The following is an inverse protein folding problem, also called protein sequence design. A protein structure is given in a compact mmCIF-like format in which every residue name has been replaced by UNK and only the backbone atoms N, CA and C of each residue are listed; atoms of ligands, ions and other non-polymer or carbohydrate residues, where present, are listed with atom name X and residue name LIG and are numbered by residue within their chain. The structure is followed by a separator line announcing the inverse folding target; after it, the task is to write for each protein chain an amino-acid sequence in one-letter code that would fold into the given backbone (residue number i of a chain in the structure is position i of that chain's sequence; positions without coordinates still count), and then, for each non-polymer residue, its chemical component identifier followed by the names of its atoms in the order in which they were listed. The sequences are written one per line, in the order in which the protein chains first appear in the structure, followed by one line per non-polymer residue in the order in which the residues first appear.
data_IF_500779321535
#
_entry.id   IF_500779321535
#
_cell.length_a   1.000
_cell.length_b   1.000
_cell.length_c   1.000
_cell.angle_alpha   90.00
_cell.angle_beta   90.00
_cell.angle_gamma   90.00
#
_symmetry.space_group_name_H-M   'P 1'
#
loop_
_entity.id
_entity.type
_entity.pdbx_description
1 polymer ?
#
# COMPACT_ATOMS: atom_id res chain seq x y z
N UNK A 1 3.00 -2.35 -16.45
CA UNK A 1 3.10 -1.47 -15.23
C UNK A 1 4.04 0.07 -15.86
N UNK A 2 4.48 -0.12 -17.52
CA UNK A 2 5.15 0.91 -17.68
C UNK A 2 3.90 1.90 -18.29
N UNK A 3 2.92 1.31 -18.41
CA UNK A 3 1.81 2.25 -19.10
C UNK A 3 0.85 2.92 -18.13
N UNK A 4 1.02 2.71 -16.88
CA UNK A 4 0.22 2.98 -15.84
C UNK A 4 0.56 3.92 -15.31
N UNK A 5 1.42 4.97 -15.25
CA UNK A 5 1.78 6.26 -15.22
C UNK A 5 0.71 7.61 -15.77
N UNK A 6 0.82 7.01 -17.20
CA UNK A 6 -0.48 7.95 -17.90
C UNK A 6 -1.41 7.63 -18.47
N UNK A 7 -2.19 5.98 -17.53
CA UNK A 7 -3.74 5.61 -17.66
C UNK A 7 -4.03 4.78 -16.67
N UNK A 8 -3.49 4.96 -15.65
CA UNK A 8 -4.02 3.96 -14.12
C UNK A 8 -3.87 2.79 -14.26
N UNK A 9 -4.50 2.48 -13.38
CA UNK A 9 -4.57 0.72 -13.32
C UNK A 9 -5.74 0.38 -14.05
N UNK A 10 -5.56 0.36 -15.21
CA UNK A 10 -7.08 0.27 -16.34
C UNK A 10 -6.87 -1.06 -16.86
N UNK A 11 -7.92 -1.28 -17.30
CA UNK A 11 -7.88 -2.66 -18.27
C UNK A 11 -7.06 -2.10 -19.62
N UNK A 12 -7.20 -0.85 -20.19
CA UNK A 12 -6.36 -0.66 -21.46
C UNK A 12 -4.64 -0.40 -20.90
N UNK A 13 -4.27 -0.51 -20.21
CA UNK A 13 -2.47 -0.40 -19.56
C UNK A 13 -2.18 -1.90 -19.64
N UNK A 14 -3.18 -2.65 -19.34
CA UNK A 14 -2.76 -4.07 -19.53
C UNK A 14 -2.82 -4.64 -21.21
N UNK A 15 -3.80 -4.14 -21.87
CA UNK A 15 -4.55 -4.81 -23.06
C UNK A 15 -2.87 -3.92 -24.08
N UNK A 16 -2.28 -2.68 -23.94
CA UNK A 16 -1.03 -2.12 -24.40
C UNK A 16 -0.10 -2.94 -23.52
N UNK A 17 0.52 -3.27 -22.38
CA UNK A 17 1.46 -3.90 -21.77
C UNK A 17 1.35 -5.16 -22.95
N UNK A 18 0.40 -6.31 -22.77
CA UNK A 18 0.17 -7.46 -23.43
C UNK A 18 0.85 -7.16 -24.97
N UNK A 19 -0.21 -6.17 -25.71
CA UNK A 19 0.56 -5.95 -27.03
C UNK A 19 1.77 -5.63 -27.07
N UNK A 20 2.65 -4.77 -26.44
CA UNK A 20 3.82 -4.48 -26.15
C UNK A 20 4.82 -5.42 -26.25
N UNK A 21 4.38 -6.68 -25.27
CA UNK A 21 5.09 -7.93 -25.13
C UNK A 21 5.19 -8.92 -25.99
N UNK A 22 4.49 -8.89 -27.12
CA UNK A 22 4.23 -9.50 -28.75
C UNK A 22 2.85 -10.61 -28.16
N UNK A 23 1.83 -10.40 -26.94
CA UNK A 23 0.83 -11.01 -26.84
C UNK A 23 -0.05 -10.14 -27.61
N UNK A 24 -1.59 -10.77 -27.81
CA UNK A 24 -3.06 -10.57 -28.49
C UNK A 24 -3.75 -9.70 -27.19
N UNK A 25 -4.84 -8.84 -27.51
CA UNK A 25 -5.16 -7.69 -26.30
C UNK A 25 -6.20 -8.77 -25.91
N UNK A 26 -6.67 -9.84 -26.56
CA UNK A 26 -7.95 -11.10 -25.37
C UNK A 26 -6.49 -11.89 -24.63
N UNK A 27 -5.50 -11.81 -24.41
CA UNK A 27 -4.99 -11.99 -22.64
C UNK A 27 -5.63 -11.47 -21.87
N UNK A 28 -6.06 -10.07 -21.57
CA UNK A 28 -6.68 -9.36 -20.87
C UNK A 28 -7.72 -10.09 -20.28
N UNK A 29 -8.50 -11.27 -20.42
CA UNK A 29 -8.82 -12.54 -19.78
C UNK A 29 -8.34 -13.17 -18.77
N UNK A 30 -7.15 -13.06 -19.12
CA UNK A 30 -6.25 -13.80 -17.84
C UNK A 30 -6.43 -12.50 -16.67
N UNK A 31 -6.65 -11.58 -16.37
CA UNK A 31 -6.87 -10.20 -15.37
C UNK A 31 -8.74 -10.79 -14.90
N UNK A 32 -9.05 -11.90 -14.18
CA UNK A 32 -10.54 -12.09 -14.07
C UNK A 32 -10.74 -10.89 -13.28
N UNK A 33 -9.82 -10.36 -12.08
CA UNK A 33 -9.91 -8.90 -11.68
C UNK A 33 -9.88 -7.41 -12.22
N UNK A 34 -9.90 -7.85 -13.38
CA UNK A 34 -9.57 -6.63 -13.94
C UNK A 34 -8.11 -5.99 -13.84
N UNK A 35 -8.44 -4.61 -13.45
CA UNK A 35 -7.61 -3.48 -12.27
C UNK A 35 -7.07 -3.71 -11.65
N UNK A 36 -7.82 -4.27 -10.80
CA UNK A 36 -7.45 -4.79 -9.29
C UNK A 36 -5.79 -6.35 -9.29
N UNK A 37 -6.02 -7.12 -10.17
CA UNK A 37 -4.92 -7.62 -10.54
C UNK A 37 -3.55 -7.20 -11.00
N UNK A 38 -3.66 -6.00 -11.40
CA UNK A 38 -2.76 -5.43 -11.94
C UNK A 38 -1.87 -4.19 -10.98
N UNK A 39 -2.95 -3.95 -9.93
CA UNK A 39 -2.51 -3.47 -8.87
C UNK A 39 -1.89 -4.53 -7.71
N UNK A 40 -2.92 -5.21 -7.93
CA UNK A 40 -1.96 -6.94 -6.82
C UNK A 40 -0.58 -6.82 -7.19
N UNK A 41 -0.46 -7.31 -8.51
CA UNK A 41 0.84 -7.24 -8.98
C UNK A 41 1.45 -6.22 -8.65
N UNK A 42 1.63 -4.89 -8.51
CA UNK A 42 2.74 -3.89 -8.00
C UNK A 42 2.53 -4.11 -6.47
N UNK A 43 1.60 -4.34 -5.19
CA UNK A 43 1.82 -4.21 -4.50
C UNK A 43 2.54 -5.48 -4.06
N UNK A 44 2.45 -6.83 -4.93
CA UNK A 44 3.27 -7.94 -3.96
C UNK A 44 4.81 -7.70 -4.79
N UNK A 45 4.95 -7.09 -5.81
CA UNK A 45 6.04 -7.05 -6.49
C UNK A 45 6.80 -5.78 -5.74
N UNK A 46 6.42 -4.74 -5.50
CA UNK A 46 6.83 -3.70 -3.98
C UNK A 46 7.32 -4.58 -2.94
N UNK A 47 6.15 -5.14 -2.53
CA UNK A 47 6.45 -5.94 -1.24
C UNK A 47 8.41 -6.75 -1.05
N UNK A 48 7.87 -7.49 -2.18
CA UNK A 48 8.74 -8.61 -2.49
C UNK A 48 10.73 -8.21 -2.43
N UNK A 49 9.90 -6.22 -3.25
CA UNK A 49 11.40 -5.78 -3.69
C UNK A 49 12.08 -5.38 -2.15
N UNK A 50 11.39 -5.16 -1.14
CA UNK A 50 12.07 -5.02 -0.02
C UNK A 50 13.44 -5.40 0.59
N UNK A 51 13.53 -6.95 -0.16
CA UNK A 51 14.60 -7.50 0.68
C UNK A 51 15.96 -6.90 -0.34
N UNK A 52 15.60 -6.02 -1.11
CA UNK A 52 17.07 -5.46 -1.92
C UNK A 52 17.53 -4.41 -1.08
N UNK A 53 16.90 -4.44 -0.16
CA UNK A 53 17.39 -3.42 1.55
C UNK A 53 18.37 -3.81 2.24
N UNK A 54 18.32 -5.18 2.23
CA UNK A 54 18.91 -5.72 3.48
C UNK A 54 20.13 -5.27 3.60
N UNK A 55 20.86 -5.46 2.51
CA UNK A 55 22.34 -4.47 3.44
C UNK A 55 22.79 -3.32 3.77
N UNK A 56 21.30 -1.98 3.28
CA UNK A 56 21.13 -0.98 4.14
C UNK A 56 20.61 -0.99 5.54
N UNK A 57 19.54 -1.94 5.48
CA UNK A 57 19.23 -2.43 6.63
C UNK A 57 19.94 -3.14 7.97
N UNK A 58 21.34 -3.47 7.45
CA UNK A 58 22.10 -4.24 8.69
C UNK A 58 22.93 -3.26 8.96
N UNK A 59 23.23 -2.38 8.01
CA UNK A 59 24.25 -0.91 8.37
C UNK A 59 23.57 -0.08 9.37
N UNK A 60 21.97 -0.27 9.62
CA UNK A 60 21.03 0.70 10.30
C UNK A 60 21.29 0.74 11.85
N UNK A 61 20.88 1.02 12.59
CA UNK A 61 21.02 0.67 13.44
C UNK A 61 20.03 1.03 14.29
N UNK A 62 19.16 0.34 14.87
CA UNK A 62 17.58 0.85 15.70
C UNK A 62 16.46 -0.27 14.79
N UNK A 63 15.91 -0.96 15.69
CA UNK A 63 14.70 -1.74 14.59
C UNK A 63 13.58 -0.73 14.27
N UNK A 64 13.10 0.68 14.79
CA UNK A 64 12.53 2.15 14.90
C UNK A 64 12.96 1.91 13.25
N UNK A 65 13.97 2.70 13.51
CA UNK A 65 14.81 3.41 12.06
C UNK A 65 14.58 2.08 10.65
N UNK A 66 15.13 0.79 10.96
CA UNK A 66 14.78 -0.40 10.13
C UNK A 66 13.11 -0.27 9.59
N UNK A 67 12.24 -0.23 10.58
CA UNK A 67 10.86 -0.39 10.00
C UNK A 67 10.80 1.22 9.09
N UNK A 68 10.85 2.08 9.97
CA UNK A 68 10.99 3.22 8.89
C UNK A 68 11.54 3.56 7.31
N UNK A 69 12.72 2.60 7.61
CA UNK A 69 13.58 2.77 6.12
C UNK A 69 12.76 1.78 5.08
N UNK A 70 11.74 0.50 5.65
CA UNK A 70 11.21 -0.36 4.62
C UNK A 70 9.66 0.18 4.48
N UNK A 71 9.23 1.31 5.60
CA UNK A 71 7.64 1.80 5.35
C UNK A 71 8.01 3.07 4.38
N UNK A 72 9.24 4.04 4.00
CA UNK A 72 9.57 5.22 3.17
C UNK A 72 9.90 4.17 1.55
N UNK A 73 10.99 3.11 1.52
CA UNK A 73 10.83 2.59 0.21
C UNK A 73 9.93 2.33 -0.29
N UNK A 74 8.88 1.26 0.54
CA UNK A 74 7.78 0.96 -0.17
C UNK A 74 6.38 1.79 -0.95
N UNK A 75 6.69 3.20 0.10
CA UNK A 75 5.58 4.16 0.01
C UNK A 75 5.92 5.11 -1.29
N UNK A 76 7.44 4.93 -0.91
CA UNK A 76 8.45 5.71 -2.55
C UNK A 76 8.32 4.90 -3.73
N UNK A 77 8.05 3.41 -4.06
CA UNK A 77 7.74 2.79 -4.88
C UNK A 77 6.47 2.98 -5.57
N UNK A 78 5.62 3.95 -4.96
CA UNK A 78 3.89 4.37 -5.43
C UNK A 78 4.38 5.86 -5.98
N UNK A 79 5.47 6.45 -6.29
CA UNK A 79 5.68 8.12 -6.70
C UNK A 79 5.41 8.08 -8.03
N UNK A 80 5.90 7.36 -8.76
CA UNK A 80 5.44 6.68 -10.58
C UNK A 80 4.40 7.31 -10.66
N UNK A 81 3.31 6.43 -10.02
CA UNK A 81 1.64 6.19 -10.47
C UNK A 81 1.36 7.24 -9.51
N UNK A 82 1.42 8.30 -8.81
CA UNK A 82 0.65 8.88 -7.44
C UNK A 82 -0.27 9.23 -8.29
N UNK A 83 -0.41 10.04 -9.59
CA UNK A 83 -1.76 10.58 -10.05
C UNK A 83 -3.11 9.80 -10.18
N UNK A 84 -2.55 8.43 -9.91
CA UNK A 84 -3.82 7.55 -10.61
C UNK A 84 -3.49 6.71 -9.23
N UNK A 85 -3.22 7.16 -8.20
CA UNK A 85 -3.03 6.06 -6.82
C UNK A 85 -4.35 6.23 -5.96
N UNK A 86 -4.95 7.26 -5.78
CA UNK A 86 -6.49 7.28 -5.31
C UNK A 86 -7.06 6.14 -5.65
N UNK A 87 -7.03 6.21 -7.31
CA UNK A 87 -8.01 5.37 -8.06
C UNK A 87 -8.09 4.22 -7.79
N UNK A 88 -6.42 3.78 -7.44
CA UNK A 88 -6.13 2.11 -7.04
C UNK A 88 -6.58 2.14 -5.34
N UNK A 89 -6.41 3.15 -4.74
CA UNK A 89 -7.29 3.03 -3.25
C UNK A 89 -8.56 2.73 -3.25
N UNK A 90 -9.24 3.11 -4.46
CA UNK A 90 -10.77 3.24 -4.31
C UNK A 90 -11.30 1.36 -5.02
N UNK A 91 -10.09 1.42 -6.02
CA UNK A 91 -10.64 -0.01 -6.50
C UNK A 91 -10.06 -1.25 -5.56
N UNK A 92 -8.93 -1.21 -4.72
CA UNK A 92 -8.69 -1.93 -3.36
C UNK A 92 -10.00 -1.73 -2.27
N UNK A 93 -10.62 -0.74 -2.03
CA UNK A 93 -11.37 -1.07 -1.48
C UNK A 93 -12.95 -1.02 -1.50
N UNK A 94 -13.16 -1.94 -2.59
CA UNK A 94 -14.32 -2.03 -3.05
C UNK A 94 -14.36 -3.55 -2.29
N UNK A 95 -15.98 -3.93 -1.69
CA UNK A 95 -15.87 -4.91 -1.36
C UNK A 95 -15.31 -6.41 -1.68
N UNK A 96 -15.45 -6.65 -3.06
CA UNK A 96 -14.91 -7.98 -3.79
C UNK A 96 -13.41 -7.87 -3.28
N UNK A 97 -12.76 -7.12 -3.13
CA UNK A 97 -11.45 -6.67 -3.26
C UNK A 97 -10.87 -6.22 -1.99
N UNK A 98 -11.68 -6.16 -1.18
CA UNK A 98 -11.10 -5.85 0.28
C UNK A 98 -10.54 -6.65 0.78
N UNK A 99 -11.00 -8.12 1.52
CA UNK A 99 -10.11 -8.94 1.80
C UNK A 99 -8.64 -9.48 0.99
N UNK A 100 -8.57 -9.10 -0.32
CA UNK A 100 -7.02 -9.45 -0.67
C UNK A 100 -6.50 -7.93 -0.44
N UNK A 101 -6.83 -6.93 -0.63
CA UNK A 101 -6.44 -6.31 -0.30
C UNK A 101 -5.61 -5.28 1.13
N UNK A 102 -6.70 -6.17 2.12
CA UNK A 102 -6.47 -6.59 3.22
C UNK A 102 -5.09 -7.14 3.95
N UNK A 103 -5.05 -8.75 2.99
CA UNK A 103 -3.88 -9.50 2.70
C UNK A 103 -2.70 -8.94 2.41
N UNK A 104 -3.01 -8.43 1.48
CA UNK A 104 -1.66 -7.42 0.86
C UNK A 104 -0.86 -6.51 2.13
N UNK A 105 -1.70 -6.23 3.18
CA UNK A 105 -1.23 -5.23 3.79
C UNK A 105 -0.72 -5.86 5.02
N UNK A 106 -1.33 -6.89 5.49
CA UNK A 106 -1.09 -7.58 6.44
C UNK A 106 0.36 -8.71 6.25
N UNK A 107 0.60 -9.40 4.76
CA UNK A 107 1.64 -9.40 4.30
C UNK A 107 2.91 -8.48 4.11
N UNK A 108 2.85 -7.25 3.56
CA UNK A 108 3.48 -6.45 3.96
C UNK A 108 4.34 -5.85 5.22
N UNK A 109 3.37 -5.79 6.36
CA UNK A 109 3.87 -5.67 7.73
C UNK A 109 4.71 -6.64 8.31
N UNK A 110 4.11 -8.17 8.09
CA UNK A 110 4.80 -9.33 8.15
C UNK A 110 6.57 -9.40 7.62
N UNK A 111 6.02 -9.21 6.46
CA UNK A 111 7.42 -9.02 5.91
C UNK A 111 8.35 -8.16 5.85
N UNK A 112 8.24 -6.75 6.46
CA UNK A 112 8.59 -5.72 6.87
C UNK A 112 8.96 -6.11 8.42
N UNK A 113 8.86 -6.90 9.17
CA UNK A 113 8.79 -7.44 10.25
C UNK A 113 10.06 -8.52 10.49
N UNK A 114 9.71 -9.44 9.26
CA UNK A 114 10.72 -10.56 8.99
C UNK A 114 12.09 -9.54 9.15
N UNK A 115 12.02 -8.93 8.10
CA UNK A 115 13.32 -8.73 7.53
C UNK A 115 14.42 -8.11 8.40
N UNK A 116 13.85 -7.52 9.37
CA UNK A 116 14.42 -6.59 10.75
C UNK A 116 14.78 -8.02 11.95
N UNK A 117 14.33 -9.05 11.55
CA UNK A 117 14.32 -10.43 12.37
C UNK A 117 13.60 -9.78 13.87
N UNK A 118 12.65 -9.61 13.75
CA UNK A 118 11.46 -9.42 14.85
C UNK A 118 11.69 -11.19 15.28
N UNK A 119 11.67 -11.62 16.84
CA UNK A 119 11.21 -12.73 17.56
C UNK A 119 10.30 -12.35 18.60
N UNK A 120 9.60 -12.00 17.92
CA UNK A 120 8.02 -11.23 18.78
C UNK A 120 7.11 -12.66 18.75
N UNK A 121 6.58 -13.15 19.71
CA UNK A 121 5.78 -14.27 19.73
C UNK A 121 4.48 -13.88 20.64
N UNK A 122 3.24 -14.46 20.37
CA UNK A 122 2.00 -14.49 20.96
C UNK A 122 1.20 -12.89 20.37
N UNK A 123 0.84 -12.39 21.90
CA UNK A 123 -0.18 -10.69 21.65
C UNK A 123 0.98 -10.16 20.93
N UNK A 124 2.44 -10.26 21.53
CA UNK A 124 3.53 -9.07 20.43
C UNK A 124 3.37 -8.62 19.00
N UNK A 125 3.41 -10.34 18.46
CA UNK A 125 3.35 -10.18 16.89
C UNK A 125 1.82 -9.37 16.14
N UNK A 126 0.80 -9.62 17.04
CA UNK A 126 -0.50 -9.42 16.67
C UNK A 126 -0.31 -7.93 16.26
N UNK A 127 -0.19 -7.52 17.95
CA UNK A 127 -0.18 -5.66 17.82
C UNK A 127 1.28 -5.32 16.82
N UNK A 128 2.16 -5.89 17.14
CA UNK A 128 3.28 -5.12 15.59
C UNK A 128 2.64 -4.71 14.71
N UNK A 129 2.38 -5.91 14.49
CA UNK A 129 1.44 -5.80 12.48
C UNK A 129 0.54 -5.02 12.25
N UNK A 130 -0.93 -5.74 13.12
CA UNK A 130 -1.64 -4.86 13.46
C UNK A 130 -1.19 -3.05 13.41
N UNK A 131 -0.51 -2.50 14.08
CA UNK A 131 -0.42 -0.89 14.62
C UNK A 131 0.51 -0.60 13.11
N UNK A 132 1.47 -1.46 12.31
CA UNK A 132 2.59 -1.03 11.46
C UNK A 132 1.22 -1.41 10.12
N UNK A 133 0.39 -2.01 9.73
CA UNK A 133 -0.53 -2.21 8.89
C UNK A 133 -1.07 -0.72 8.73
N UNK A 134 -1.69 -0.08 9.93
CA UNK A 134 -2.25 1.20 10.48
C UNK A 134 -1.70 2.64 9.78
N UNK A 135 -0.12 2.28 10.50
CA UNK A 135 0.77 3.49 9.98
C UNK A 135 0.91 3.51 9.05
N UNK A 136 1.43 2.30 7.97
CA UNK A 136 1.50 2.08 6.76
C UNK A 136 0.11 2.78 6.08
N UNK A 137 -1.08 1.93 6.14
CA UNK A 137 -2.89 2.64 5.36
C UNK A 137 -2.89 4.04 5.42
N UNK A 138 -2.43 4.37 6.51
CA UNK A 138 -2.91 5.88 6.60
C UNK A 138 -2.02 6.84 6.44
N UNK A 139 -0.24 6.64 6.02
CA UNK A 139 0.30 7.38 5.29
C UNK A 139 0.18 6.90 3.50
N UNK A 140 -0.28 5.77 3.62
CA UNK A 140 0.04 5.35 1.92
C UNK A 140 -1.44 6.75 1.12
N UNK A 141 -2.40 7.05 1.81
CA UNK A 141 -3.21 7.59 1.85
C UNK A 141 -3.11 8.97 2.04
N UNK A 142 -2.58 9.20 3.37
CA UNK A 142 -1.94 10.59 3.33
C UNK A 142 -1.34 11.36 2.05
N UNK A 143 -0.37 9.91 1.17
CA UNK A 143 0.75 10.46 0.50
C UNK A 143 -0.03 11.04 -1.06
N UNK A 144 -1.37 10.33 -1.05
CA UNK A 144 -2.14 10.57 -2.24
C UNK A 144 -2.51 12.37 -2.53
N UNK A 145 -2.76 12.97 -0.96
CA UNK A 145 -2.96 14.48 -1.00
C UNK A 145 -1.81 15.09 -0.81
N UNK A 146 -0.66 14.84 -0.74
CA UNK A 146 0.65 15.37 -0.45
C UNK A 146 0.94 16.28 -2.06
N UNK A 147 0.99 17.66 -1.77
CA UNK A 147 2.12 18.45 -2.57
C UNK A 147 3.17 19.02 -2.49
N UNK A 148 3.90 18.57 -1.13
CA UNK A 148 4.58 19.52 -0.72
C UNK A 148 6.28 18.59 -2.04
N UNK A 149 7.53 19.28 -1.74
CA UNK A 149 8.05 18.83 -2.44
C UNK A 149 9.09 17.43 -1.94
N UNK A 150 9.15 16.62 -2.98
CA UNK A 150 9.70 15.79 -2.30
C UNK A 150 8.40 14.87 -1.54
N UNK A 151 7.23 15.12 -1.30
CA UNK A 151 6.18 14.37 -0.30
C UNK A 151 6.64 14.40 0.80
N UNK A 152 7.40 15.91 1.13
CA UNK A 152 7.93 16.31 2.52
C UNK A 152 6.94 15.86 3.92
N UNK A 153 5.76 16.50 3.77
CA UNK A 153 4.58 16.42 4.75
C UNK A 153 4.45 14.45 4.60
N UNK A 154 4.59 13.99 4.15
CA UNK A 154 4.07 12.34 3.90
C UNK A 154 5.09 11.84 4.91
N UNK A 155 6.48 12.21 4.90
CA UNK A 155 7.78 11.43 5.68
C UNK A 155 7.82 12.10 7.10
N UNK A 156 7.05 13.36 7.13
CA UNK A 156 7.34 14.00 8.67
C UNK A 156 5.53 13.42 9.42
N UNK A 157 4.87 12.97 8.41
CA UNK A 157 3.22 12.08 9.03
C UNK A 157 3.93 10.79 9.31
N UNK A 158 4.25 9.81 8.32
CA UNK A 158 4.65 8.64 8.76
C UNK A 158 5.95 8.36 9.66
N UNK A 159 6.85 9.50 10.18
CA UNK A 159 7.35 9.67 11.52
C UNK A 159 7.09 9.89 12.80
N UNK A 160 5.74 10.61 12.52
CA UNK A 160 4.45 11.10 13.70
C UNK A 160 3.85 9.71 13.95
N UNK A 161 3.60 8.81 12.85
CA UNK A 161 2.61 7.86 13.54
C UNK A 161 3.51 6.55 14.06
N UNK A 162 4.70 6.16 13.29
CA UNK A 162 5.35 5.48 14.15
C UNK A 162 5.48 5.69 15.34
N UNK A 163 6.40 7.15 15.91
CA UNK A 163 6.37 7.67 17.34
C UNK A 163 5.34 7.62 18.36
N UNK A 164 3.89 7.90 17.81
CA UNK A 164 2.77 7.44 18.27
C UNK A 164 2.67 6.02 18.97
N UNK A 165 2.85 5.10 17.79
CA UNK A 165 3.00 3.78 18.21
C UNK A 165 3.66 3.33 19.44
N UNK A 166 5.01 3.75 19.12
CA UNK A 166 6.01 3.26 19.80
C UNK A 166 5.83 4.07 21.34
N UNK A 167 4.79 5.42 21.42
CA UNK A 167 5.19 6.08 22.71
C UNK A 167 3.49 5.88 23.40
N UNK A 168 2.73 5.73 22.59
CA UNK A 168 1.43 5.37 23.27
C UNK A 168 0.86 3.84 23.82
N UNK A 169 1.69 2.72 23.33
CA UNK A 169 1.37 1.41 23.17
C UNK A 169 0.29 1.58 21.81
N UNK A 170 -0.40 0.37 21.21
CA UNK A 170 -1.28 0.47 20.02
C UNK A 170 -2.46 0.37 20.57
N UNK A 171 -3.07 1.47 20.55
CA UNK A 171 -4.20 1.85 20.71
C UNK A 171 -5.47 2.06 19.51
N UNK A 172 -5.79 0.44 19.15
CA UNK A 172 -6.46 -0.66 18.06
C UNK A 172 -7.97 0.18 17.71
N UNK A 173 -8.31 1.04 19.17
CA UNK A 173 -9.67 1.19 18.84
C UNK A 173 -10.26 2.04 18.00
N UNK A 174 -9.36 3.22 17.70
CA UNK A 174 -9.71 4.54 17.59
C UNK A 174 -9.32 4.53 15.69
N UNK A 175 -8.36 3.72 15.48
CA UNK A 175 -7.74 3.12 14.24
C UNK A 175 -8.90 2.94 13.25
N UNK A 176 -9.08 1.96 13.68
CA UNK A 176 -10.33 0.84 12.71
C UNK A 176 -11.75 1.55 12.41
N UNK A 177 -12.03 2.53 13.64
CA UNK A 177 -12.72 2.78 13.54
C UNK A 177 -12.92 4.16 12.42
N UNK A 178 -11.78 4.56 12.02
CA UNK A 178 -11.12 5.71 11.13
C UNK A 178 -11.30 5.12 9.61
N UNK A 179 -10.37 4.19 9.46
CA UNK A 179 -10.22 3.28 8.26
C UNK A 179 -11.94 2.94 8.11
N UNK A 180 -12.40 2.33 8.90
CA UNK A 180 -14.00 2.40 8.47
C UNK A 180 -15.31 3.30 7.78
N UNK A 181 -14.65 4.85 8.28
CA UNK A 181 -15.47 5.27 8.42
C UNK A 181 -14.71 6.24 6.75
N UNK A 182 -13.36 5.84 6.64
CA UNK A 182 -13.48 6.18 5.48
C UNK A 182 -13.46 5.61 3.96
N UNK A 183 -13.59 4.20 4.43
CA UNK A 183 -14.17 3.18 3.53
C UNK A 183 -15.46 3.41 2.89
N UNK A 184 -16.19 3.74 3.95
CA UNK A 184 -17.98 4.45 3.75
C UNK A 184 -17.64 5.47 2.80
N UNK A 185 -16.99 6.76 3.25
CA UNK A 185 -17.27 8.26 2.78
C UNK A 185 -16.87 7.28 0.95
N UNK A 186 -15.91 7.16 0.49
CA UNK A 186 -14.85 6.67 -0.83
C UNK A 186 -16.49 5.88 -1.28
N UNK A 187 -16.81 4.83 -0.57
CA UNK A 187 -18.14 4.14 -1.68
C UNK A 187 -19.28 5.41 -1.75
N UNK A 188 -19.73 5.85 -0.88
CA UNK A 188 -20.93 6.82 -1.52
C UNK A 188 -20.32 8.00 -2.64
N UNK A 189 -18.95 8.26 -2.26
CA UNK A 189 -19.03 9.53 -3.48
C UNK A 189 -18.51 8.62 -5.22
N UNK A 190 -18.12 7.04 -5.06
CA UNK A 190 -17.97 6.50 -5.69
C UNK A 190 -19.67 6.23 -6.46
N UNK A 191 -20.57 6.06 -5.69
CA UNK A 191 -22.28 5.86 -5.99
C UNK A 191 -22.72 7.01 -6.43
N UNK A 192 -22.20 8.20 -5.86
CA UNK A 192 -22.85 9.49 -6.56
C UNK A 192 -22.03 9.62 -7.72
N UNK A 193 -20.99 9.10 -8.25
CA UNK A 193 -20.37 9.45 -9.37
C UNK A 193 -20.87 8.92 -10.86
N UNK A 194 -21.81 7.60 -10.50
CA UNK A 194 -22.84 7.13 -11.17
C UNK A 194 -21.27 5.95 -12.27
N UNK A 195 -20.55 5.39 -11.15
CA UNK A 195 -19.60 4.75 -12.07
C UNK A 195 -20.40 3.27 -12.02
N UNK A 196 -20.93 2.62 -12.88
CA UNK A 196 -21.98 0.78 -12.73
C UNK A 196 -20.29 -0.13 -12.24
N UNK A 197 -20.95 -0.54 -11.46
CA UNK A 197 -20.17 -1.70 -10.97
C UNK A 197 -20.22 -2.65 -11.55
#
# INVERSE_FOLDING_TARGET
MHHVPEQGFTIAAIERGATDSGHLEITRNLFTRGSFDLIRFHLYRERMNLHNYKSELEAEKGVGKKIRHLCYQRLRANQPYIDHWQDALAVMSMPANVPASLQELHDLSDEMWHLVDDQSADMAWYTKRMSLSTVYASTDMFMTQDKSENFQNTWEFLDRRLNEVHTIGSSIGEITQFVGFQLWQAGNILASKGIKL
#
